data_IF_134710974349
#
_entry.id   IF_134710974349
#
_cell.length_a   1.000
_cell.length_b   1.000
_cell.length_c   1.000
_cell.angle_alpha   90.00
_cell.angle_beta   90.00
_cell.angle_gamma   90.00
#
_symmetry.space_group_name_H-M   'P 1'
#
loop_
_entity.id
_entity.type
_entity.pdbx_description
1 polymer ?
#
# COMPACT_ATOMS: atom_id res chain seq x y z
N UNK A 1 33.00 57.43 21.01
CA UNK A 1 32.32 56.37 21.45
C UNK A 1 32.25 55.05 20.11
N UNK A 2 32.86 54.39 20.48
CA UNK A 2 33.17 52.79 19.78
C UNK A 2 32.14 52.01 20.04
N UNK A 3 30.73 51.82 19.28
CA UNK A 3 30.30 51.30 19.45
C UNK A 3 30.81 49.32 18.95
N UNK A 4 30.95 49.08 19.81
CA UNK A 4 31.08 47.17 19.38
C UNK A 4 30.45 46.04 18.31
N UNK A 5 30.48 45.75 17.19
CA UNK A 5 29.90 45.37 16.47
C UNK A 5 29.69 43.98 17.00
N UNK A 6 28.03 43.40 16.97
CA UNK A 6 27.69 42.07 17.36
C UNK A 6 28.47 41.00 16.35
N UNK A 7 29.56 40.30 17.18
CA UNK A 7 30.04 39.00 16.25
C UNK A 7 30.43 37.74 17.11
N UNK A 8 29.98 36.86 16.21
CA UNK A 8 29.52 35.37 16.63
C UNK A 8 31.28 34.67 16.50
N UNK A 9 31.25 33.71 17.81
CA UNK A 9 32.13 33.10 17.86
C UNK A 9 32.50 32.07 17.06
N UNK A 10 33.57 31.32 16.50
CA UNK A 10 33.55 30.22 15.69
C UNK A 10 32.84 29.17 16.63
N UNK A 11 33.83 29.15 17.54
CA UNK A 11 32.67 27.82 19.03
C UNK A 11 31.64 27.91 19.04
N UNK A 12 30.65 29.11 19.25
CA UNK A 12 29.15 29.18 19.20
C UNK A 12 28.55 28.44 17.68
N UNK A 13 28.88 28.55 16.47
CA UNK A 13 28.68 28.14 15.09
C UNK A 13 29.03 26.58 15.30
N UNK A 14 29.63 26.82 16.00
CA UNK A 14 30.23 25.22 15.86
C UNK A 14 29.53 24.21 16.45
N UNK A 15 29.40 24.53 17.96
CA UNK A 15 27.85 24.07 18.74
C UNK A 15 26.36 23.79 17.85
N UNK A 16 26.10 25.14 17.25
CA UNK A 16 24.79 25.35 16.81
C UNK A 16 24.70 24.31 15.68
N UNK A 17 25.62 24.12 15.21
CA UNK A 17 25.95 23.35 13.67
C UNK A 17 25.79 21.78 14.32
N UNK A 18 26.38 21.44 14.90
CA UNK A 18 26.49 20.20 15.56
C UNK A 18 25.41 19.72 16.53
N UNK A 19 24.27 20.94 16.77
CA UNK A 19 22.76 20.68 17.65
C UNK A 19 21.57 20.25 16.68
N UNK A 20 22.17 21.43 15.62
CA UNK A 20 20.91 21.30 13.94
C UNK A 20 21.51 19.89 13.63
N UNK A 21 22.84 19.49 13.55
CA UNK A 21 22.87 18.16 13.04
C UNK A 21 21.95 17.01 13.49
N UNK A 22 22.29 16.76 14.86
CA UNK A 22 21.64 15.86 15.66
C UNK A 22 20.29 15.96 15.69
N UNK A 23 19.46 17.11 15.46
CA UNK A 23 18.00 17.51 15.42
C UNK A 23 17.61 16.89 14.15
N UNK A 24 18.17 16.92 12.89
CA UNK A 24 17.57 16.57 11.51
C UNK A 24 17.86 15.19 11.66
N UNK A 25 18.92 14.59 12.35
CA UNK A 25 19.14 12.98 12.23
C UNK A 25 17.68 12.17 12.67
N UNK A 26 17.04 13.09 13.90
CA UNK A 26 16.01 12.99 14.90
C UNK A 26 14.82 12.84 14.22
N UNK A 27 14.46 13.90 13.25
CA UNK A 27 13.31 14.65 12.53
C UNK A 27 13.10 14.12 11.26
N UNK A 28 13.66 13.21 10.35
CA UNK A 28 13.53 12.87 9.38
C UNK A 28 12.45 11.61 9.93
N UNK A 29 10.92 11.79 9.45
CA UNK A 29 10.39 10.68 9.37
C UNK A 29 10.37 9.62 8.43
N UNK A 30 10.27 8.10 8.83
CA UNK A 30 10.04 7.41 8.10
C UNK A 30 8.88 7.08 7.01
N UNK A 31 9.03 7.88 5.89
CA UNK A 31 8.48 7.95 4.61
C UNK A 31 7.51 6.70 4.18
N UNK A 32 8.49 5.65 4.35
CA UNK A 32 8.06 4.23 3.83
C UNK A 32 6.88 3.75 4.26
N UNK A 33 6.56 3.50 5.80
CA UNK A 33 5.02 2.90 5.60
C UNK A 33 3.72 3.93 5.31
N UNK A 34 3.67 5.20 5.20
CA UNK A 34 2.80 6.00 4.49
C UNK A 34 2.73 5.80 2.88
N UNK A 35 3.77 5.69 2.20
CA UNK A 35 3.53 5.06 0.72
C UNK A 35 3.56 4.12 0.44
N UNK A 36 3.67 2.99 1.72
CA UNK A 36 3.43 1.22 1.38
C UNK A 36 1.31 1.64 1.54
N UNK A 37 1.15 2.49 2.43
CA UNK A 37 -0.18 2.67 2.69
C UNK A 37 -1.02 2.99 1.95
N UNK A 38 -0.54 4.26 1.44
CA UNK A 38 -1.21 5.06 -0.30
C UNK A 38 -1.24 3.80 -0.92
N UNK A 39 -0.54 3.07 -1.46
CA UNK A 39 -0.44 1.54 -2.33
C UNK A 39 -1.71 0.72 -2.38
N UNK A 40 -1.71 0.50 -0.80
CA UNK A 40 -2.32 -0.67 -0.59
C UNK A 40 -4.02 -0.22 -0.35
N UNK A 41 -4.01 1.31 -0.72
CA UNK A 41 -5.26 2.06 -0.69
C UNK A 41 -6.50 1.09 -2.35
N UNK A 42 -4.98 1.05 -2.79
CA UNK A 42 -5.65 0.27 -4.75
C UNK A 42 -5.83 -0.88 -4.35
N UNK A 43 -5.26 -1.89 -3.90
CA UNK A 43 -5.61 -3.23 -3.42
C UNK A 43 -6.70 -3.39 -3.06
N UNK A 44 -7.18 -2.55 -1.31
CA UNK A 44 -8.34 -2.40 -0.34
C UNK A 44 -9.80 -2.58 -1.95
N UNK A 45 -9.17 -1.23 -3.03
CA UNK A 45 -10.45 -0.25 -3.65
C UNK A 45 -10.84 -1.67 -4.45
N UNK A 46 -9.65 -2.54 -5.06
CA UNK A 46 -10.18 -3.48 -6.40
C UNK A 46 -10.75 -4.43 -5.76
N UNK A 47 -10.28 -5.24 -4.39
CA UNK A 47 -10.68 -6.01 -3.84
C UNK A 47 -12.13 -5.75 -3.35
N UNK A 48 -12.77 -4.50 -3.05
CA UNK A 48 -13.80 -4.07 -2.49
C UNK A 48 -14.76 -4.63 -4.00
N UNK A 49 -13.86 -4.35 -5.18
CA UNK A 49 -14.63 -4.58 -6.52
C UNK A 49 -15.04 -5.68 -7.14
N UNK A 50 -14.06 -6.36 -6.59
CA UNK A 50 -14.41 -7.78 -6.59
C UNK A 50 -15.55 -8.26 -5.82
N UNK A 51 -15.41 -8.43 -4.05
CA UNK A 51 -16.45 -8.50 -3.86
C UNK A 51 -17.52 -8.26 -3.98
N UNK A 52 -17.75 -6.67 -4.71
CA UNK A 52 -18.98 -6.24 -5.14
C UNK A 52 -19.72 -7.29 -6.81
N UNK A 53 -18.83 -7.68 -7.13
CA UNK A 53 -18.89 -8.40 -8.37
C UNK A 53 -19.56 -9.63 -8.58
N UNK A 54 -18.49 -10.71 -7.06
CA UNK A 54 -19.06 -11.90 -6.60
C UNK A 54 -20.25 -11.80 -6.07
N UNK A 55 -20.31 -10.81 -4.84
CA UNK A 55 -21.82 -10.42 -4.52
C UNK A 55 -23.36 -10.72 -5.46
N UNK A 56 -22.66 -9.93 -6.72
CA UNK A 56 -24.09 -9.62 -7.69
C UNK A 56 -23.96 -11.17 -8.51
N UNK A 57 -22.73 -11.30 -8.91
CA UNK A 57 -23.17 -13.33 -9.47
C UNK A 57 -23.52 -14.01 -8.37
N UNK A 58 -23.02 -14.22 -6.92
CA UNK A 58 -23.77 -14.83 -5.98
C UNK A 58 -25.67 -14.57 -6.27
N UNK A 59 -25.97 -14.10 -6.27
CA UNK A 59 -27.17 -13.15 -6.32
C UNK A 59 -28.17 -13.53 -7.52
N UNK A 60 -27.21 -14.00 -8.30
CA UNK A 60 -27.99 -14.28 -9.82
C UNK A 60 -27.63 -15.80 -10.00
N UNK A 61 -26.74 -16.72 -9.67
CA UNK A 61 -26.18 -18.14 -9.64
C UNK A 61 -26.59 -18.94 -8.05
N UNK A 62 -26.57 -18.30 -7.02
CA UNK A 62 -26.36 -18.82 -5.62
C UNK A 62 -24.88 -19.44 -5.77
N UNK A 63 -24.09 -18.86 -6.23
CA UNK A 63 -22.62 -19.71 -6.23
C UNK A 63 -21.41 -18.26 -6.54
N UNK A 64 -20.09 -18.24 -6.13
CA UNK A 64 -19.32 -17.59 -6.39
C UNK A 64 -18.57 -17.90 -7.65
N UNK A 65 -17.69 -17.19 -8.35
CA UNK A 65 -17.03 -17.42 -9.07
C UNK A 65 -15.55 -17.46 -8.93
N UNK A 66 -14.95 -18.48 -9.71
CA UNK A 66 -13.40 -18.51 -9.87
C UNK A 66 -12.60 -17.49 -10.87
N UNK A 67 -13.88 -17.41 -11.70
CA UNK A 67 -12.81 -16.35 -13.11
C UNK A 67 -13.86 -14.86 -13.27
N UNK A 68 -12.97 -14.36 -13.38
CA UNK A 68 -12.58 -12.49 -13.49
C UNK A 68 -14.02 -12.57 -14.69
N UNK A 69 -13.96 -12.91 -15.67
CA UNK A 69 -14.85 -12.65 -16.56
C UNK A 69 -16.20 -13.12 -16.37
N UNK A 70 -17.02 -14.21 -15.60
CA UNK A 70 -17.62 -13.98 -14.89
C UNK A 70 -18.70 -13.54 -14.02
N UNK A 71 -17.82 -12.68 -13.49
CA UNK A 71 -17.63 -11.64 -12.52
C UNK A 71 -17.85 -9.94 -13.40
N UNK A 72 -17.44 -9.84 -14.94
CA UNK A 72 -16.64 -8.86 -15.14
C UNK A 72 -16.23 -7.62 -14.38
N UNK A 73 -14.98 -8.70 -13.94
CA UNK A 73 -13.98 -7.77 -12.94
C UNK A 73 -12.64 -7.62 -14.13
N UNK A 74 -12.59 -6.56 -14.60
CA UNK A 74 -11.26 -6.10 -15.04
C UNK A 74 -10.42 -5.41 -14.47
N UNK A 75 -8.84 -6.38 -14.36
CA UNK A 75 -7.83 -5.93 -13.81
C UNK A 75 -7.51 -4.87 -14.73
N UNK A 76 -7.27 -3.86 -13.45
CA UNK A 76 -6.25 -2.67 -13.89
C UNK A 76 -4.84 -2.98 -14.46
N UNK A 77 -4.29 -2.74 -15.43
CA UNK A 77 -2.64 -3.27 -15.84
C UNK A 77 -1.89 -2.56 -15.43
N UNK A 78 -1.19 -3.64 -14.89
CA UNK A 78 -0.01 -3.39 -13.61
C UNK A 78 1.11 -2.34 -14.34
N UNK A 79 2.10 -2.09 -13.65
CA UNK A 79 3.32 -1.17 -14.33
C UNK A 79 4.56 -2.31 -14.88
N UNK A 80 4.10 -3.53 -14.96
CA UNK A 80 4.91 -4.26 -15.69
C UNK A 80 4.53 -4.37 -17.35
N UNK A 81 3.13 -3.85 -17.50
CA UNK A 81 2.29 -3.85 -18.32
C UNK A 81 2.32 -2.52 -19.35
N UNK A 82 3.17 -1.12 -19.11
CA UNK A 82 2.65 -0.56 -19.12
C UNK A 82 1.58 0.64 -18.60
N UNK A 83 1.19 -0.17 -17.42
CA UNK A 83 -0.35 0.94 -16.66
C UNK A 83 0.13 1.32 -15.57
N UNK A 84 -0.82 1.67 -13.95
CA UNK A 84 -0.52 2.56 -13.16
C UNK A 84 -0.07 1.33 -11.99
N UNK A 85 -0.96 0.10 -11.97
CA UNK A 85 -1.18 -0.84 -10.96
C UNK A 85 0.02 -1.35 -10.41
N UNK A 86 -0.10 -1.25 -9.11
CA UNK A 86 0.82 -1.92 -8.46
C UNK A 86 0.54 -3.53 -7.88
N UNK A 87 -0.48 -4.00 -8.26
CA UNK A 87 -1.34 -5.41 -7.52
C UNK A 87 -1.63 -5.84 -8.79
N UNK A 88 -1.70 -7.27 -8.47
CA UNK A 88 -1.84 -8.52 -9.02
C UNK A 88 -3.47 -9.02 -8.10
N UNK A 89 -4.50 -9.42 -8.88
CA UNK A 89 -5.40 -9.93 -8.45
C UNK A 89 -5.68 -11.45 -8.71
N UNK A 90 -5.98 -12.36 -7.95
CA UNK A 90 -6.59 -13.71 -8.41
C UNK A 90 -7.48 -14.08 -7.07
N UNK A 91 -8.27 -15.25 -7.79
CA UNK A 91 -9.44 -16.08 -6.51
C UNK A 91 -8.69 -17.11 -6.47
N UNK A 92 -8.02 -17.01 -5.04
CA UNK A 92 -7.67 -18.36 -4.87
C UNK A 92 -8.61 -19.44 -4.26
N UNK A 93 -9.99 -19.36 -3.83
CA UNK A 93 -10.95 -20.16 -3.22
C UNK A 93 -12.49 -19.50 -4.27
N UNK A 94 -13.30 -20.59 -4.43
CA UNK A 94 -14.68 -20.58 -5.34
C UNK A 94 -15.68 -21.80 -4.60
N UNK A 95 -16.81 -21.46 -4.21
CA UNK A 95 -17.61 -22.06 -3.73
C UNK A 95 -18.86 -21.58 -4.32
N UNK A 96 -19.97 -22.76 -3.81
CA UNK A 96 -21.13 -21.99 -3.12
C UNK A 96 -21.68 -20.83 -2.32
N UNK A 97 -20.67 -21.12 -1.64
CA UNK A 97 -21.35 -20.44 -0.23
C UNK A 97 -19.85 -19.47 0.67
N UNK A 98 -18.89 -19.21 -0.08
CA UNK A 98 -17.17 -18.66 0.17
C UNK A 98 -16.84 -18.14 -1.26
N UNK A 99 -16.02 -17.38 -0.94
CA UNK A 99 -14.97 -17.02 -1.77
C UNK A 99 -13.80 -16.18 -1.56
N UNK A 100 -13.00 -16.21 -1.58
CA UNK A 100 -11.28 -15.78 -1.53
C UNK A 100 -10.96 -14.92 -2.56
N UNK A 101 -10.71 -13.87 -2.43
CA UNK A 101 -9.85 -12.99 -3.64
C UNK A 101 -8.82 -12.22 -2.68
N UNK A 102 -7.25 -12.70 -3.48
CA UNK A 102 -5.87 -12.09 -3.01
C UNK A 102 -5.57 -11.05 -4.30
N UNK A 103 -5.02 -10.25 -3.31
CA UNK A 103 -4.15 -8.87 -4.13
C UNK A 103 -2.24 -9.11 -3.47
N UNK A 104 -1.56 -9.39 -4.60
CA UNK A 104 -0.34 -9.58 -4.54
C UNK A 104 0.30 -8.42 -4.87
N UNK A 105 1.06 -7.34 -4.24
CA UNK A 105 2.26 -6.65 -4.78
C UNK A 105 3.23 -6.83 -5.83
N UNK A 106 2.83 -6.45 -7.07
CA UNK A 106 3.70 -6.42 -7.97
C UNK A 106 5.82 -6.32 -7.73
N UNK A 107 5.81 -5.31 -6.74
CA UNK A 107 7.17 -4.71 -6.59
C UNK A 107 7.32 -4.78 -4.78
N UNK A 108 8.15 -5.22 -3.89
CA UNK A 108 8.68 -4.95 -2.76
C UNK A 108 8.96 -3.66 -2.77
N UNK A 109 7.80 -2.96 -1.79
CA UNK A 109 8.61 -1.57 -1.71
C UNK A 109 9.28 -1.23 -0.26
N UNK A 110 10.07 -2.19 0.15
CA UNK A 110 10.61 -1.88 1.35
C UNK A 110 12.51 -2.63 1.10
N UNK A 111 12.27 -3.90 0.10
CA UNK A 111 13.09 -4.03 -0.29
C UNK A 111 13.96 -5.44 0.19
N UNK A 112 12.68 -5.67 1.43
CA UNK A 112 12.88 -6.90 2.13
C UNK A 112 12.88 -8.42 1.84
N UNK A 113 12.29 -8.65 0.57
CA UNK A 113 12.05 -9.90 0.22
C UNK A 113 10.75 -10.56 0.19
N UNK A 114 9.83 -9.71 0.70
CA UNK A 114 8.67 -9.50 1.37
C UNK A 114 7.77 -8.89 0.53
N UNK A 115 6.33 -9.51 -0.13
CA UNK A 115 5.51 -8.58 -1.06
C UNK A 115 3.86 -8.51 -0.21
N UNK A 116 4.05 -7.29 -0.29
CA UNK A 116 2.52 -6.91 0.27
C UNK A 116 1.29 -8.02 -0.20
N UNK A 117 0.74 -8.81 0.59
CA UNK A 117 -0.45 -8.71 0.20
C UNK A 117 -1.75 -8.69 1.26
N UNK A 118 -2.77 -8.86 0.60
CA UNK A 118 -4.39 -8.32 0.74
C UNK A 118 -5.22 -9.24 0.35
N UNK A 119 -5.95 -9.77 1.10
CA UNK A 119 -7.16 -10.86 1.28
C UNK A 119 -8.37 -10.08 1.04
N UNK A 120 -9.23 -10.88 0.83
CA UNK A 120 -11.33 -10.14 0.82
C UNK A 120 -11.75 -11.39 0.80
N UNK A 121 -12.76 -11.83 1.47
CA UNK A 121 -13.45 -12.93 1.39
C UNK A 121 -14.77 -12.55 1.47
N UNK A 122 -15.77 -13.68 1.72
CA UNK A 122 -17.19 -13.18 1.50
C UNK A 122 -17.95 -11.81 2.47
N UNK A 123 -17.08 -11.53 3.51
CA UNK A 123 -17.38 -10.78 4.84
C UNK A 123 -17.66 -9.39 3.97
N UNK A 124 -16.46 -9.03 3.04
CA UNK A 124 -16.16 -7.85 2.49
C UNK A 124 -14.96 -6.76 2.75
N UNK A 125 -14.67 -7.52 3.98
CA UNK A 125 -13.79 -6.64 4.77
C UNK A 125 -12.31 -6.95 4.00
N UNK A 126 -11.57 -6.00 3.58
CA UNK A 126 -9.95 -6.51 2.53
C UNK A 126 -9.35 -6.41 4.33
N UNK A 127 -8.59 -7.55 4.20
CA UNK A 127 -7.45 -7.70 5.47
C UNK A 127 -6.44 -7.29 4.92
N UNK A 128 -4.89 -7.29 5.64
CA UNK A 128 -3.50 -7.58 4.76
C UNK A 128 -3.20 -8.79 5.83
N UNK A 129 -2.60 -9.86 4.87
CA UNK A 129 -2.02 -10.79 5.20
C UNK A 129 -0.62 -10.90 5.61
N UNK A 130 -0.18 -10.30 4.73
CA UNK A 130 1.53 -9.80 4.65
C UNK A 130 1.78 -8.04 4.71
N UNK A 131 2.26 -8.32 5.55
CA UNK A 131 2.70 -6.33 5.53
C UNK A 131 4.17 -6.46 5.34
N UNK A 132 4.13 -4.89 4.39
CA UNK A 132 5.69 -4.88 4.00
C UNK A 132 5.52 -3.08 4.19
#
# INVERSE_FOLDING_TARGET
>A
MNKKLPSFNLQEMLIVLAIIGILLLIALPNLMPLITKAKSVEAQTQLKSIYNAEKQYYFMYSKYSADFTEIDFEAPKTTKDNGAANYTYEIVQSSNNEFKAKATAITDFNGNGVFNVWEIDQNGVPKQIVAD
#
